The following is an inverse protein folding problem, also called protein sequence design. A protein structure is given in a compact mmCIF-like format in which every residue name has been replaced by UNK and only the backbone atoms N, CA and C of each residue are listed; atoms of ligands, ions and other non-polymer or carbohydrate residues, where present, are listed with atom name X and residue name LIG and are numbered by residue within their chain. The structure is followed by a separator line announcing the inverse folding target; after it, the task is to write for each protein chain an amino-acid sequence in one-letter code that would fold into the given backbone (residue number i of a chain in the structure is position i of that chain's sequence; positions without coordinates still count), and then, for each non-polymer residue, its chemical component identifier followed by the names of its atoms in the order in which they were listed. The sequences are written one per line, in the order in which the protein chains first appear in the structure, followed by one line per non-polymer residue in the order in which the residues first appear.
data_IF_064521888699
#
_entry.id   IF_064521888699
#
_cell.length_a   1.000
_cell.length_b   1.000
_cell.length_c   1.000
_cell.angle_alpha   90.00
_cell.angle_beta   90.00
_cell.angle_gamma   90.00
#
_symmetry.space_group_name_H-M   'P 1'
#
loop_
_entity.id
_entity.type
_entity.pdbx_description
1 polymer ?
#
# COMPACT_ATOMS: atom_id res chain seq x y z
N UNK A 1 -35.17 15.40 -10.21
CA UNK A 1 -33.92 14.71 -9.61
C UNK A 1 -33.65 14.30 -10.93
N UNK A 2 -32.64 15.01 -11.51
CA UNK A 2 -31.99 14.79 -12.77
C UNK A 2 -30.68 13.59 -12.14
N UNK A 3 -30.41 13.00 -13.33
CA UNK A 3 -29.49 12.27 -13.41
C UNK A 3 -27.66 13.00 -12.38
N UNK A 4 -27.58 14.00 -13.07
CA UNK A 4 -26.59 14.39 -12.20
C UNK A 4 -26.92 14.77 -10.68
N UNK A 5 -27.88 15.10 -10.08
CA UNK A 5 -28.41 15.52 -9.03
C UNK A 5 -28.05 14.14 -8.17
N UNK A 6 -28.72 12.84 -8.96
CA UNK A 6 -28.46 11.90 -8.25
C UNK A 6 -27.30 11.17 -8.28
N UNK A 7 -26.41 11.40 -8.85
CA UNK A 7 -24.84 10.62 -9.22
C UNK A 7 -24.02 11.77 -7.98
N UNK A 8 -24.17 12.89 -8.35
CA UNK A 8 -23.91 13.63 -6.69
C UNK A 8 -24.33 13.29 -5.19
N UNK A 9 -25.42 13.06 -5.08
CA UNK A 9 -26.17 12.10 -4.06
C UNK A 9 -25.01 10.88 -3.74
N UNK A 10 -25.43 10.45 -5.01
CA UNK A 10 -24.91 8.41 -4.54
C UNK A 10 -23.21 8.96 -4.28
N UNK A 11 -22.38 9.78 -4.89
CA UNK A 11 -21.05 10.25 -4.25
C UNK A 11 -20.79 10.45 -3.03
N UNK A 12 -21.81 11.39 -2.58
CA UNK A 12 -21.37 12.44 -1.05
C UNK A 12 -21.67 10.92 -0.13
N UNK A 13 -23.12 10.42 -0.50
CA UNK A 13 -23.73 9.10 0.29
C UNK A 13 -22.67 7.95 0.45
N UNK A 14 -21.18 7.67 -0.37
CA UNK A 14 -20.70 6.42 -0.40
C UNK A 14 -19.27 7.55 0.66
N UNK A 15 -19.44 8.60 0.27
CA UNK A 15 -18.28 8.88 0.90
C UNK A 15 -18.29 9.29 2.53
N UNK A 16 -19.47 9.36 3.12
CA UNK A 16 -20.19 9.03 4.46
C UNK A 16 -19.96 8.05 4.53
N UNK A 17 -20.30 6.89 3.79
CA UNK A 17 -20.11 5.51 4.07
C UNK A 17 -18.36 5.09 4.40
N UNK A 18 -17.67 5.91 3.86
CA UNK A 18 -16.25 5.54 4.22
C UNK A 18 -15.71 6.42 5.10
N UNK A 19 -16.38 7.19 5.66
CA UNK A 19 -16.11 8.42 7.11
C UNK A 19 -16.36 7.03 8.20
N UNK A 20 -17.82 6.35 7.79
CA UNK A 20 -18.04 5.47 8.88
C UNK A 20 -17.21 3.87 8.78
N UNK A 21 -16.62 3.63 7.76
CA UNK A 21 -15.80 2.59 7.98
C UNK A 21 -14.68 2.78 8.54
N UNK A 22 -14.05 4.11 8.23
CA UNK A 22 -12.71 4.91 8.70
C UNK A 22 -13.06 3.99 10.47
N UNK A 23 -14.14 4.98 10.60
CA UNK A 23 -14.22 4.95 12.87
C UNK A 23 -14.43 3.65 13.15
N UNK A 24 -15.14 2.59 12.62
CA UNK A 24 -15.34 1.52 12.39
C UNK A 24 -13.79 0.62 12.77
N UNK A 25 -13.10 0.89 11.87
CA UNK A 25 -12.00 0.36 11.13
C UNK A 25 -10.98 1.26 12.51
N UNK A 26 -11.31 2.26 13.33
CA UNK A 26 -10.51 2.61 14.47
C UNK A 26 -10.33 1.89 15.42
N UNK A 27 -11.88 1.92 15.78
CA UNK A 27 -12.70 1.08 17.18
C UNK A 27 -11.43 -0.16 16.94
N UNK A 28 -11.51 -1.17 15.91
CA UNK A 28 -10.98 -2.48 15.69
C UNK A 28 -9.64 -2.41 15.64
N UNK A 29 -8.86 -1.13 15.18
CA UNK A 29 -7.50 -0.99 15.58
C UNK A 29 -7.09 -0.75 17.20
N UNK A 30 -7.94 -0.27 17.89
CA UNK A 30 -7.51 0.05 19.19
C UNK A 30 -7.80 -1.14 19.89
N UNK A 31 -8.90 -2.26 19.61
CA UNK A 31 -9.17 -3.61 20.41
C UNK A 31 -8.15 -4.28 19.74
N UNK A 32 -7.23 -4.34 18.67
CA UNK A 32 -6.11 -5.37 18.03
C UNK A 32 -5.03 -5.06 19.29
N UNK A 33 -4.94 -3.38 19.21
CA UNK A 33 -3.93 -2.88 19.86
C UNK A 33 -3.76 -3.39 21.65
N UNK A 34 -5.40 -2.99 22.14
CA UNK A 34 -5.41 -3.83 23.03
C UNK A 34 -4.79 -5.37 24.13
N UNK A 35 -5.32 -6.13 22.74
CA UNK A 35 -5.03 -7.64 23.02
C UNK A 35 -3.58 -7.57 22.12
N UNK A 36 -2.58 -6.97 21.42
CA UNK A 36 -1.91 -7.76 21.43
C UNK A 36 -0.34 -7.23 22.75
N UNK A 37 -1.16 -6.45 23.64
CA UNK A 37 -0.37 -6.38 24.82
C UNK A 37 -0.10 -7.67 25.85
N UNK A 38 -1.02 -8.43 25.79
CA UNK A 38 -1.57 -9.26 26.30
C UNK A 38 -0.93 -10.92 25.76
N UNK A 39 0.66 -10.92 26.22
CA UNK A 39 0.78 -12.14 26.16
C UNK A 39 2.14 -12.72 24.65
N UNK A 40 2.60 -13.46 24.84
CA UNK A 40 4.47 -13.72 24.41
C UNK A 40 5.52 -13.05 23.99
N UNK A 41 6.56 -13.30 24.49
CA UNK A 41 7.83 -12.60 25.08
C UNK A 41 8.35 -11.21 23.67
N UNK A 42 7.34 -11.81 22.78
CA UNK A 42 7.74 -10.56 21.75
C UNK A 42 6.66 -10.40 20.63
N UNK A 43 5.65 -9.75 20.79
CA UNK A 43 4.24 -10.27 19.78
C UNK A 43 4.61 -9.24 18.70
N UNK A 44 4.66 -10.01 17.59
CA UNK A 44 4.64 -8.79 16.21
C UNK A 44 3.25 -8.59 15.51
N UNK A 45 2.94 -7.03 15.42
CA UNK A 45 1.79 -6.76 14.74
C UNK A 45 1.94 -7.24 13.17
N UNK A 46 0.78 -7.69 13.16
CA UNK A 46 0.44 -8.30 11.20
C UNK A 46 0.41 -6.23 10.56
N UNK A 47 -0.01 -5.47 11.10
CA UNK A 47 0.00 -4.23 10.67
C UNK A 47 0.25 -3.73 11.54
N UNK A 48 1.16 -2.43 11.03
CA UNK A 48 2.33 -1.80 11.64
C UNK A 48 1.67 -0.11 12.19
N UNK A 49 0.89 0.27 11.24
CA UNK A 49 -0.01 1.50 11.42
C UNK A 49 -1.01 1.38 10.86
N UNK A 50 -1.79 2.10 11.16
CA UNK A 50 -3.89 2.18 11.12
C UNK A 50 -3.34 2.40 9.67
N UNK A 51 -3.20 3.21 8.71
CA UNK A 51 -3.16 2.65 7.58
C UNK A 51 -2.90 1.75 6.82
N UNK A 52 -1.74 0.79 7.39
CA UNK A 52 -1.93 -0.48 7.00
C UNK A 52 -3.12 -1.03 6.95
N UNK A 53 -3.84 -1.18 8.13
CA UNK A 53 -5.24 -1.37 8.90
C UNK A 53 -6.16 -1.03 7.72
N UNK A 54 -6.84 0.16 7.30
CA UNK A 54 -7.17 0.41 6.69
C UNK A 54 -6.91 2.27 6.12
N UNK A 55 -6.38 2.19 4.55
CA UNK A 55 -6.28 2.92 4.11
C UNK A 55 -7.44 3.99 3.58
N UNK A 56 -7.92 5.09 3.93
CA UNK A 56 -9.01 5.97 3.80
C UNK A 56 -8.84 6.54 2.50
N UNK A 57 -7.80 6.64 2.01
CA UNK A 57 -7.31 7.43 1.08
C UNK A 57 -7.45 6.81 0.03
N UNK A 58 -7.16 5.88 -0.30
CA UNK A 58 -7.05 4.79 -1.25
C UNK A 58 -8.93 4.26 -1.48
N UNK A 59 -9.59 4.67 -0.52
CA UNK A 59 -10.90 4.17 -0.67
C UNK A 59 -11.70 5.63 -1.43
N UNK A 60 -11.95 6.69 -0.55
CA UNK A 60 -11.69 7.32 -0.98
C UNK A 60 -11.40 8.11 -2.97
N UNK A 61 -10.36 8.04 -2.84
CA UNK A 61 -9.60 7.84 -4.32
C UNK A 61 -10.50 6.88 -5.45
N UNK A 62 -11.18 6.00 -4.71
CA UNK A 62 -11.88 4.63 -5.59
C UNK A 62 -13.37 5.38 -6.07
N UNK A 63 -13.85 5.92 -4.83
CA UNK A 63 -15.08 6.56 -4.68
C UNK A 63 -14.86 7.77 -5.95
N UNK A 64 -14.15 8.71 -5.98
CA UNK A 64 -14.19 10.04 -6.71
C UNK A 64 -13.75 9.50 -8.26
N UNK A 65 -12.66 8.56 -8.29
CA UNK A 65 -12.66 7.54 -9.70
C UNK A 65 -13.80 7.25 -10.32
N UNK A 66 -15.01 6.65 -9.40
CA UNK A 66 -15.76 6.40 -10.16
C UNK A 66 -17.09 7.31 -10.57
N UNK A 67 -16.94 8.61 -10.30
CA UNK A 67 -17.79 9.78 -10.18
C UNK A 67 -17.22 10.47 -11.16
N UNK A 68 -16.27 10.91 -11.02
CA UNK A 68 -15.30 12.13 -11.61
C UNK A 68 -14.29 11.93 -12.80
N UNK A 69 -14.59 11.61 -14.06
CA UNK A 69 -13.91 11.13 -14.53
C UNK A 69 -12.56 11.87 -15.27
N UNK A 70 -12.33 12.80 -14.51
CA UNK A 70 -10.59 14.11 -14.87
C UNK A 70 -10.50 13.92 -13.44
N UNK A 71 -10.69 12.67 -12.21
CA UNK A 71 -10.25 12.37 -10.81
C UNK A 71 -9.06 12.43 -10.79
N UNK A 72 -7.99 13.36 -11.06
CA UNK A 72 -6.51 12.53 -10.60
C UNK A 72 -6.15 12.22 -9.55
N UNK A 73 -5.72 11.15 -8.78
CA UNK A 73 -6.09 10.44 -7.70
C UNK A 73 -4.43 10.87 -6.84
N UNK A 74 -5.26 11.63 -5.66
CA UNK A 74 -4.16 13.07 -5.14
C UNK A 74 -2.70 12.70 -4.59
N UNK A 75 -2.74 11.00 -4.04
CA UNK A 75 -1.72 10.86 -4.03
C UNK A 75 -1.76 9.30 -3.85
N UNK A 76 -0.62 8.24 -4.54
CA UNK A 76 -0.72 6.96 -4.31
C UNK A 76 -0.96 6.55 -3.14
N UNK A 77 -1.84 5.38 -2.79
CA UNK A 77 -1.85 5.41 -1.97
C UNK A 77 -0.95 4.13 -1.39
N UNK A 78 -0.87 3.88 0.03
CA UNK A 78 0.17 2.82 0.05
C UNK A 78 0.50 1.82 -0.15
N UNK A 79 -0.25 1.02 -0.35
CA UNK A 79 -1.13 -0.09 -1.94
C UNK A 79 -0.30 -0.06 -2.68
N UNK A 80 -0.65 1.24 -3.61
CA UNK A 80 -0.37 1.24 -5.01
C UNK A 80 1.29 1.41 -4.83
N UNK A 81 1.91 2.43 -4.10
CA UNK A 81 3.42 2.93 -3.44
C UNK A 81 3.87 1.52 -3.50
N UNK A 82 3.37 0.60 -3.01
CA UNK A 82 4.10 -0.96 -2.28
C UNK A 82 3.83 -1.46 -3.49
N UNK A 83 3.25 -1.55 -4.79
CA UNK A 83 3.07 -2.19 -5.87
C UNK A 83 3.81 -1.67 -6.92
N UNK A 84 4.26 -0.58 -6.85
CA UNK A 84 5.12 0.44 -7.84
C UNK A 84 6.44 0.12 -7.31
N UNK A 85 7.13 -0.34 -5.78
CA UNK A 85 8.11 -0.49 -5.22
C UNK A 85 8.15 -1.95 -5.85
N UNK A 86 7.79 -2.68 -5.86
CA UNK A 86 7.90 -4.55 -5.92
C UNK A 86 7.82 -4.48 -7.72
N UNK A 87 7.01 -3.57 -7.99
CA UNK A 87 7.50 -3.52 -9.76
C UNK A 87 9.00 -3.01 -9.75
N UNK A 88 9.64 -1.83 -9.58
CA UNK A 88 10.63 -1.07 -9.35
C UNK A 88 11.81 -2.09 -8.98
N UNK A 89 11.58 -3.09 -7.86
CA UNK A 89 12.76 -4.27 -7.79
C UNK A 89 12.57 -5.47 -8.71
N UNK A 90 11.61 -5.50 -8.51
CA UNK A 90 11.39 -6.75 -9.96
C UNK A 90 12.34 -6.41 -11.33
N UNK A 91 12.15 -4.67 -11.94
CA UNK A 91 12.77 -4.08 -12.93
C UNK A 91 14.32 -4.46 -12.63
N UNK A 92 14.59 -4.04 -11.59
CA UNK A 92 16.17 -3.99 -10.86
C UNK A 92 16.66 -4.87 -10.94
N UNK A 93 15.94 -5.94 -10.66
CA UNK A 93 16.49 -7.39 -10.59
C UNK A 93 16.73 -8.24 -11.81
N UNK A 94 15.86 -7.98 -12.90
CA UNK A 94 16.31 -8.34 -13.94
C UNK A 94 17.34 -7.75 -14.97
N UNK A 95 17.43 -6.62 -14.45
CA UNK A 95 18.63 -5.68 -15.02
C UNK A 95 19.63 -6.34 -14.65
N UNK A 96 19.68 -6.12 -13.27
CA UNK A 96 20.85 -7.27 -12.65
C UNK A 96 20.93 -8.14 -13.03
N UNK A 97 20.56 -9.53 -12.97
CA UNK A 97 20.22 -10.60 -13.87
C UNK A 97 20.98 -10.68 -15.39
N UNK A 98 20.48 -9.52 -16.05
CA UNK A 98 21.23 -9.09 -17.46
C UNK A 98 22.45 -8.99 -17.77
N UNK A 99 23.06 -8.39 -16.45
CA UNK A 99 24.50 -7.35 -16.51
C UNK A 99 25.61 -8.82 -15.78
N UNK A 100 24.79 -9.50 -15.38
CA UNK A 100 25.27 -10.56 -14.68
C UNK A 100 25.59 -11.77 -15.94
N UNK A 101 24.69 -11.93 -16.32
CA UNK A 101 24.89 -12.57 -17.69
C UNK A 101 25.87 -12.38 -18.86
N UNK A 102 25.68 -10.70 -18.66
CA UNK A 102 27.11 -9.81 -20.02
C UNK A 102 28.02 -10.02 -19.08
N UNK A 103 28.07 -10.27 -17.95
CA UNK A 103 29.78 -10.69 -17.35
C UNK A 103 30.54 -9.03 -17.15
N UNK A 104 29.49 -7.97 -16.88
CA UNK A 104 29.47 -6.50 -16.25
C UNK A 104 29.74 -6.31 -14.89
N UNK A 105 28.99 -6.99 -14.06
CA UNK A 105 28.91 -6.85 -12.83
C UNK A 105 29.35 -8.23 -12.58
N UNK A 106 30.19 -8.35 -11.00
CA UNK A 106 30.46 -9.42 -10.35
C UNK A 106 29.41 -9.30 -9.00
N UNK A 107 28.89 -10.35 -8.62
CA UNK A 107 27.93 -10.19 -7.08
C UNK A 107 29.29 -10.34 -6.37
N UNK A 108 28.92 -9.23 -5.46
CA UNK A 108 29.92 -9.15 -3.53
C UNK A 108 30.21 -10.42 -2.97
N UNK A 109 29.02 -11.45 -3.27
CA UNK A 109 29.94 -12.89 -2.29
C UNK A 109 30.81 -13.40 -3.09
N UNK A 110 30.98 -13.23 -5.10
CA UNK A 110 31.61 -13.82 -5.61
C UNK A 110 32.98 -13.04 -5.52
N UNK A 111 33.46 -12.30 -5.51
CA UNK A 111 34.21 -10.86 -5.04
C UNK A 111 35.39 -11.69 -4.20
N UNK A 112 34.85 -12.19 -3.06
CA UNK A 112 35.73 -12.44 -2.11
C UNK A 112 36.66 -13.61 -1.77
N UNK A 113 36.16 -14.67 -2.68
CA UNK A 113 36.65 -16.42 -3.07
C UNK A 113 38.32 -16.08 -3.73
N UNK A 114 38.58 -14.84 -4.70
CA UNK A 114 39.66 -14.24 -5.14
C UNK A 114 40.70 -13.51 -4.44
N UNK A 115 40.90 -13.59 -3.23
CA UNK A 115 41.95 -12.30 -2.44
C UNK A 115 42.15 -13.35 -1.03
N UNK A 116 42.45 -14.62 -1.81
CA UNK A 116 43.57 -15.32 -0.61
C UNK A 116 44.73 -15.82 -1.87
N UNK A 117 45.43 -15.04 -1.89
CA UNK A 117 47.17 -15.25 -3.01
C UNK A 117 47.84 -14.44 -2.04
#
# INVERSE_FOLDING_TARGET
MTLVEYELRMEAYQLKQVDRQNEIAQQAWMNQQVQATTGSKNPKPKFKTFDDFFDKKATVDQVRSSYEPDYEISLMSKTELKHSRAQIFAKRMAEFQRLKREGKIIPLSERKEGSHG
#
